data_IF_292566162561
#
_entry.id   IF_292566162561
#
_cell.length_a   1.000
_cell.length_b   1.000
_cell.length_c   1.000
_cell.angle_alpha   90.00
_cell.angle_beta   90.00
_cell.angle_gamma   90.00
#
_symmetry.space_group_name_H-M   'P 1'
#
loop_
_entity.id
_entity.type
_entity.pdbx_description
1 polymer ?
#
# COMPACT_ATOMS: atom_id res chain seq x y z
N UNK A 1 -18.55 -13.20 6.28
CA UNK A 1 -17.53 -12.58 5.22
C UNK A 1 -17.35 -11.34 5.10
N UNK A 2 -16.02 -10.81 5.62
CA UNK A 2 -15.71 -9.38 6.01
C UNK A 2 -16.15 -8.57 5.13
N UNK A 3 -16.63 -7.18 5.01
CA UNK A 3 -17.25 -6.82 4.01
C UNK A 3 -15.60 -5.66 3.60
N UNK A 4 -15.89 -5.64 2.34
CA UNK A 4 -14.65 -4.66 1.53
C UNK A 4 -15.02 -3.28 1.59
N UNK A 5 -15.69 -2.69 2.89
CA UNK A 5 -15.86 -1.73 2.87
C UNK A 5 -14.68 -0.50 3.53
N UNK A 6 -13.68 -1.17 4.02
CA UNK A 6 -12.54 -0.78 4.78
C UNK A 6 -11.51 -0.89 3.36
N UNK A 7 -11.73 -0.79 2.41
CA UNK A 7 -10.62 -0.73 1.08
C UNK A 7 -10.40 0.13 0.49
N UNK A 8 -10.82 1.66 0.47
CA UNK A 8 -11.16 2.79 -0.45
C UNK A 8 -9.06 3.17 -0.01
N UNK A 9 -8.81 2.95 1.63
CA UNK A 9 -6.85 3.55 1.39
C UNK A 9 -6.17 1.76 1.09
N UNK A 10 -6.57 0.76 0.74
CA UNK A 10 -5.81 -0.20 0.09
C UNK A 10 -6.53 -0.20 -1.38
N UNK A 11 -7.25 0.53 -2.46
CA UNK A 11 -7.37 1.04 -3.31
C UNK A 11 -6.74 2.15 -3.66
N UNK A 12 -6.58 3.26 -2.89
CA UNK A 12 -5.59 4.62 -3.28
C UNK A 12 -4.48 4.39 -2.99
N UNK A 13 -3.60 3.24 -2.23
CA UNK A 13 -2.05 2.76 -1.80
C UNK A 13 -2.01 2.01 -3.44
N UNK A 14 -2.58 0.86 -3.66
CA UNK A 14 -2.73 0.60 -4.91
C UNK A 14 -2.47 1.07 -6.09
N UNK A 15 -3.53 2.61 -6.17
CA UNK A 15 -2.94 3.46 -7.69
C UNK A 15 -2.31 3.61 -7.40
N UNK A 16 -1.71 4.33 -5.79
CA UNK A 16 -0.46 5.27 -6.02
C UNK A 16 0.70 4.58 -6.52
N UNK A 17 0.88 3.42 -6.26
CA UNK A 17 1.82 2.34 -6.60
C UNK A 17 1.46 1.88 -7.88
N UNK A 18 0.94 1.93 -8.84
CA UNK A 18 0.57 2.01 -10.27
C UNK A 18 1.22 3.69 -10.89
N UNK A 19 0.56 4.48 -10.41
CA UNK A 19 1.46 5.93 -10.92
C UNK A 19 2.36 5.90 -10.30
N UNK A 20 3.44 5.07 -9.58
CA UNK A 20 4.50 5.65 -8.93
C UNK A 20 5.57 4.42 -10.03
N UNK A 21 5.03 3.51 -10.49
CA UNK A 21 5.53 2.80 -11.52
C UNK A 21 5.20 2.81 -13.11
N UNK A 22 4.54 3.88 -13.27
CA UNK A 22 4.45 4.84 -14.54
C UNK A 22 5.27 5.72 -14.63
N UNK A 23 5.65 6.88 -13.24
CA UNK A 23 6.10 7.97 -13.19
C UNK A 23 8.16 7.24 -13.42
N UNK A 24 8.23 6.54 -12.44
CA UNK A 24 9.71 5.50 -12.97
C UNK A 24 9.75 5.32 -14.11
N UNK A 25 9.19 5.28 -15.23
CA UNK A 25 9.28 4.36 -16.34
C UNK A 25 9.96 5.67 -17.33
N UNK A 26 9.57 6.77 -17.26
CA UNK A 26 10.17 7.81 -17.99
C UNK A 26 11.70 8.60 -17.47
N UNK A 27 11.97 8.22 -16.29
CA UNK A 27 13.53 8.15 -15.73
C UNK A 27 14.67 7.70 -16.29
N UNK A 28 15.44 8.80 -16.80
CA UNK A 28 16.63 8.73 -17.29
C UNK A 28 17.64 7.49 -16.07
N UNK A 29 17.99 6.53 -17.53
CA UNK A 29 18.91 5.81 -16.53
C UNK A 29 19.32 5.82 -15.39
N UNK A 30 20.25 6.96 -15.03
CA UNK A 30 20.87 7.52 -13.55
C UNK A 30 19.60 7.30 -12.58
N UNK A 31 18.76 8.03 -12.90
CA UNK A 31 17.95 8.04 -11.52
C UNK A 31 16.83 7.17 -11.31
N UNK A 32 16.83 6.43 -12.47
CA UNK A 32 15.80 4.99 -12.33
C UNK A 32 16.14 3.40 -11.74
N UNK A 33 17.32 3.37 -11.22
CA UNK A 33 18.15 2.09 -10.85
C UNK A 33 18.49 3.00 -9.10
N UNK A 34 18.77 3.74 -9.01
CA UNK A 34 18.70 4.67 -8.26
C UNK A 34 17.71 4.99 -7.28
N UNK A 35 16.73 6.05 -7.40
CA UNK A 35 15.87 6.93 -6.59
C UNK A 35 14.52 5.86 -7.30
N UNK A 36 14.40 5.72 -8.90
CA UNK A 36 13.18 5.12 -9.14
C UNK A 36 13.25 3.56 -8.31
N UNK A 37 14.35 2.74 -8.13
CA UNK A 37 14.24 1.45 -7.31
C UNK A 37 13.76 1.81 -6.13
N UNK A 38 14.04 2.91 -5.47
CA UNK A 38 13.77 3.41 -4.27
C UNK A 38 12.39 3.20 -4.12
N UNK A 39 11.93 4.32 -5.34
CA UNK A 39 10.20 4.82 -4.77
C UNK A 39 9.39 3.40 -5.10
N UNK A 40 9.64 2.48 -5.82
CA UNK A 40 8.95 1.23 -6.11
C UNK A 40 8.82 0.80 -4.78
N UNK A 41 10.15 0.27 -4.12
CA UNK A 41 10.03 -0.40 -3.21
C UNK A 41 9.09 0.40 -2.15
N UNK A 42 9.30 1.49 -1.94
CA UNK A 42 8.24 2.19 -0.65
C UNK A 42 7.53 2.27 -1.17
N UNK A 43 6.51 2.48 -2.40
CA UNK A 43 5.25 2.17 -2.41
C UNK A 43 4.66 0.96 -2.44
N UNK A 44 5.42 -0.25 -2.84
CA UNK A 44 5.09 -1.87 -2.02
C UNK A 44 4.91 -1.88 -0.49
N UNK A 45 6.23 -1.54 0.10
CA UNK A 45 5.84 -1.28 1.46
C UNK A 45 4.97 -0.38 2.17
N UNK A 46 4.36 0.64 1.25
CA UNK A 46 2.61 1.42 1.95
C UNK A 46 1.44 0.46 1.57
N UNK A 47 1.55 -0.20 0.54
CA UNK A 47 0.54 -1.38 0.17
C UNK A 47 0.72 -2.29 1.28
N UNK A 48 1.78 -2.35 1.75
CA UNK A 48 1.80 -3.99 3.01
C UNK A 48 1.51 -3.35 4.23
N UNK A 49 1.85 -2.19 4.16
CA UNK A 49 1.54 -1.10 5.60
C UNK A 49 0.19 -1.40 5.76
N UNK A 50 -0.68 -0.50 4.56
CA UNK A 50 -1.62 -0.62 4.56
C UNK A 50 -2.35 -2.13 4.83
N UNK A 51 -2.26 -2.90 4.72
CA UNK A 51 -2.97 -4.58 4.80
C UNK A 51 -2.31 -4.90 6.38
N UNK A 52 -1.53 -4.69 6.70
CA UNK A 52 -1.14 -5.05 8.40
C UNK A 52 -1.71 -4.49 9.06
N UNK A 53 -2.12 -3.30 8.98
CA UNK A 53 -2.96 -2.05 9.65
C UNK A 53 -4.39 -2.50 9.71
N UNK A 54 -4.98 -2.94 8.63
CA UNK A 54 -6.09 -3.57 8.87
C UNK A 54 -6.35 -4.85 9.05
N UNK A 55 -5.38 -5.44 8.72
CA UNK A 55 -5.33 -7.09 9.61
C UNK A 55 -5.51 -6.29 10.99
N UNK A 56 -4.76 -5.69 11.42
CA UNK A 56 -4.63 -5.14 13.19
C UNK A 56 -5.98 -4.66 13.65
N UNK A 57 -6.54 -3.91 12.71
CA UNK A 57 -8.06 -3.11 13.11
C UNK A 57 -9.02 -4.10 13.45
N UNK A 58 -8.71 -4.92 12.36
CA UNK A 58 -10.19 -6.27 12.29
C UNK A 58 -10.06 -7.41 13.68
N UNK A 59 -8.55 -7.12 14.40
CA UNK A 59 -8.41 -7.99 15.49
C UNK A 59 -8.71 -6.93 16.78
N UNK A 60 -8.99 -5.70 17.16
CA UNK A 60 -9.10 -5.05 17.73
C UNK A 60 -10.30 -4.74 17.68
N UNK A 61 -11.34 -4.85 17.00
CA UNK A 61 -13.20 -5.02 16.25
C UNK A 61 -13.51 -6.62 17.09
N UNK A 62 -13.17 -7.16 16.98
CA UNK A 62 -13.03 -8.39 17.38
C UNK A 62 -13.11 -8.71 18.59
N UNK A 63 -11.59 -8.47 19.37
CA UNK A 63 -11.52 -8.32 20.66
C UNK A 63 -12.44 -7.36 21.36
N UNK A 64 -13.09 -6.47 21.31
CA UNK A 64 -14.14 -5.35 22.00
C UNK A 64 -15.67 -5.74 22.29
N UNK A 65 -15.98 -6.84 20.90
CA UNK A 65 -16.92 -7.33 21.07
C UNK A 65 -17.45 -8.50 21.93
N UNK A 66 -16.09 -9.14 22.12
CA UNK A 66 -16.44 -10.39 22.82
C UNK A 66 -16.13 -9.98 24.66
N UNK A 67 -16.67 -8.50 25.16
CA UNK A 67 -16.59 -8.03 26.44
C UNK A 67 -18.52 -7.69 26.66
#
# INVERSE_FOLDING_TARGET
MAYYENLPIYKKAMELAIYIEKAVRDFTRYHKYTIGTDMRNLSRDIVSLVIKANSRKDKKSVAQMAK
#
